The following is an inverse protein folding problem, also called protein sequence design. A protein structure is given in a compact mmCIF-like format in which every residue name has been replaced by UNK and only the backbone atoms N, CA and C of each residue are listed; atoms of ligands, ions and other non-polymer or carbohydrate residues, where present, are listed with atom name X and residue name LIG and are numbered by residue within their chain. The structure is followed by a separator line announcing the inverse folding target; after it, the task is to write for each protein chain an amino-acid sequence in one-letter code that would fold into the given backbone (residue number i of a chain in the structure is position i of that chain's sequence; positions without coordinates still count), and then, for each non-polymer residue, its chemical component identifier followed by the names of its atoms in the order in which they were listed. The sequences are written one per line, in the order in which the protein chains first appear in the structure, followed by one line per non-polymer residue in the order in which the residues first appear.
data_IF_517240429425
#
_entry.id   IF_517240429425
#
_cell.length_a   1.000
_cell.length_b   1.000
_cell.length_c   1.000
_cell.angle_alpha   90.00
_cell.angle_beta   90.00
_cell.angle_gamma   90.00
#
_symmetry.space_group_name_H-M   'P 1'
#
loop_
_entity.id
_entity.type
_entity.pdbx_description
1 polymer ?
#
# COMPACT_ATOMS: atom_id res chain seq x y z
N UNK A 1 -0.81 -29.79 -9.26
CA UNK A 1 -1.47 -29.39 -9.81
C UNK A 1 -0.51 -27.31 -10.75
N UNK A 2 -0.20 -27.38 -10.96
CA UNK A 2 0.64 -25.93 -12.27
C UNK A 2 -1.12 -24.86 -12.06
N UNK A 3 -0.68 -23.82 -10.94
CA UNK A 3 -1.27 -22.51 -10.89
C UNK A 3 -1.25 -22.13 -11.85
N UNK A 4 -2.54 -22.35 -13.12
CA UNK A 4 -2.75 -21.78 -14.42
C UNK A 4 -3.46 -19.85 -13.64
N UNK A 5 -3.56 -19.56 -12.96
CA UNK A 5 -3.84 -17.88 -12.58
C UNK A 5 -2.44 -16.97 -13.04
N UNK A 6 -2.50 -15.96 -13.68
CA UNK A 6 -1.30 -15.47 -13.88
C UNK A 6 -1.13 -15.00 -12.75
N UNK A 7 -0.01 -13.79 -12.43
CA UNK A 7 0.58 -13.53 -10.92
C UNK A 7 -0.48 -12.80 -10.51
N UNK A 8 -0.16 -13.02 -9.45
CA UNK A 8 -1.15 -12.04 -8.28
C UNK A 8 -1.30 -10.50 -8.21
N UNK A 9 -2.04 -9.91 -8.59
CA UNK A 9 -1.98 -8.18 -8.64
C UNK A 9 -2.49 -7.47 -7.15
N UNK A 10 -1.72 -7.21 -7.14
CA UNK A 10 -1.75 -6.31 -5.84
C UNK A 10 -1.77 -4.79 -6.45
N UNK A 11 -3.04 -3.83 -5.83
CA UNK A 11 -2.86 -2.61 -5.77
C UNK A 11 -2.23 -1.36 -4.27
N UNK A 12 -1.15 -1.46 -5.06
CA UNK A 12 -0.52 -0.54 -3.77
C UNK A 12 -1.41 1.32 -3.89
N UNK A 13 -2.08 1.91 -2.56
CA UNK A 13 -2.86 2.67 -2.77
C UNK A 13 -1.78 3.68 -1.42
N UNK A 14 -1.46 4.95 -2.15
CA UNK A 14 -0.56 5.91 -1.65
C UNK A 14 -1.63 6.85 -1.31
N UNK A 15 -1.39 7.12 0.12
CA UNK A 15 -2.55 8.10 0.85
C UNK A 15 -1.65 9.07 1.47
N UNK A 16 -0.13 9.19 1.40
CA UNK A 16 0.47 9.64 2.39
C UNK A 16 1.37 9.24 3.28
N UNK A 17 1.86 9.83 4.32
CA UNK A 17 2.79 9.70 5.40
C UNK A 17 4.27 9.61 5.58
N UNK A 18 5.04 9.04 6.12
CA UNK A 18 6.21 9.07 6.22
C UNK A 18 6.91 7.89 4.99
N UNK A 19 6.29 7.01 4.87
CA UNK A 19 6.93 5.95 3.75
C UNK A 19 7.03 6.29 2.52
N UNK A 20 6.27 7.39 1.98
CA UNK A 20 6.55 7.68 0.68
C UNK A 20 7.25 9.19 0.88
N UNK A 21 7.66 9.43 1.70
CA UNK A 21 8.61 10.57 1.29
C UNK A 21 10.34 9.79 1.06
N UNK A 22 10.83 10.70 0.85
CA UNK A 22 12.55 10.93 0.12
C UNK A 22 13.40 12.00 0.16
N UNK A 23 14.11 12.16 1.22
CA UNK A 23 14.79 13.29 1.06
C UNK A 23 15.47 13.98 -0.02
N UNK A 24 14.99 15.01 -0.63
CA UNK A 24 16.37 15.86 -1.66
C UNK A 24 17.66 16.78 -1.20
N UNK A 25 18.27 15.55 -1.06
CA UNK A 25 19.64 15.95 -1.00
C UNK A 25 20.00 17.35 -0.75
N UNK A 26 19.57 18.19 -2.29
CA UNK A 26 19.95 19.68 -2.58
C UNK A 26 19.38 20.45 -1.78
N UNK A 27 18.58 20.46 -1.61
CA UNK A 27 17.32 21.36 -0.94
C UNK A 27 17.29 20.78 0.61
N UNK A 28 17.50 19.87 1.00
CA UNK A 28 17.24 19.30 2.30
C UNK A 28 16.04 19.47 3.14
N UNK A 29 15.05 19.01 1.70
CA UNK A 29 13.45 19.23 2.03
C UNK A 29 13.08 17.85 1.86
N UNK A 30 11.99 16.93 1.64
CA UNK A 30 11.17 16.23 1.94
C UNK A 30 10.57 15.84 0.56
N UNK A 31 10.21 14.87 0.02
CA UNK A 31 9.37 15.53 -1.18
C UNK A 31 8.61 13.91 -1.25
N UNK A 32 7.56 13.68 -2.34
CA UNK A 32 7.00 12.46 -2.21
C UNK A 32 7.49 11.85 -3.51
N UNK A 33 7.64 10.18 -3.03
CA UNK A 33 8.14 9.35 -3.64
C UNK A 33 7.54 9.52 -4.66
N UNK A 34 7.66 9.05 -6.49
CA UNK A 34 7.31 8.39 -7.72
C UNK A 34 7.12 7.01 -7.46
N UNK A 35 6.51 6.36 -6.91
CA UNK A 35 5.54 4.47 -6.97
C UNK A 35 5.51 4.36 -8.00
N UNK A 36 5.29 4.88 -9.25
CA UNK A 36 5.64 4.58 -10.37
C UNK A 36 7.16 4.10 -10.56
N UNK A 37 8.36 4.30 -10.33
CA UNK A 37 9.39 3.94 -10.11
C UNK A 37 9.87 2.93 -9.28
N UNK A 38 8.94 2.58 -8.36
CA UNK A 38 8.80 1.85 -6.92
C UNK A 38 9.96 0.82 -7.62
N UNK A 39 9.38 -0.28 -8.96
CA UNK A 39 10.43 -1.46 -9.01
C UNK A 39 11.78 -1.17 -9.11
N UNK A 40 11.88 -0.13 -10.06
CA UNK A 40 13.54 0.75 -10.35
C UNK A 40 13.82 0.71 -8.61
N UNK A 41 13.46 1.47 -7.44
CA UNK A 41 14.17 1.81 -6.51
C UNK A 41 14.38 0.87 -5.54
N UNK A 42 13.42 0.00 -5.46
CA UNK A 42 13.08 -1.28 -4.67
C UNK A 42 13.12 -2.79 -5.63
N UNK A 43 13.84 -3.05 -6.07
CA UNK A 43 14.29 -4.10 -7.23
C UNK A 43 13.79 -5.86 -6.54
N UNK A 44 14.00 -5.54 -5.29
CA UNK A 44 13.65 -6.76 -4.36
C UNK A 44 12.09 -7.16 -4.72
N UNK A 45 11.12 -6.15 -4.90
CA UNK A 45 9.57 -6.51 -5.12
C UNK A 45 9.73 -7.84 -6.40
N UNK A 46 10.36 -7.33 -7.39
CA UNK A 46 10.54 -8.12 -8.23
C UNK A 46 10.27 -9.80 -7.68
N UNK A 47 11.07 -9.55 -6.74
CA UNK A 47 11.68 -11.51 -6.02
C UNK A 47 10.12 -12.01 -5.25
N UNK A 48 9.06 -11.12 -5.80
CA UNK A 48 7.66 -11.43 -4.45
C UNK A 48 6.54 -12.44 -5.70
N UNK A 49 6.74 -12.02 -7.06
CA UNK A 49 6.17 -13.01 -8.01
C UNK A 49 4.54 -12.66 -7.83
N UNK A 50 4.79 -11.43 -8.21
CA UNK A 50 3.29 -10.51 -8.09
C UNK A 50 3.83 -9.60 -8.71
N UNK A 51 2.39 -9.12 -9.38
CA UNK A 51 2.38 -7.81 -10.21
C UNK A 51 1.72 -6.61 -9.40
N UNK A 52 2.27 -5.54 -9.65
CA UNK A 52 2.24 -4.53 -8.44
C UNK A 52 1.93 -3.22 -9.52
N UNK A 53 0.67 -2.87 -8.90
CA UNK A 53 -0.14 -1.64 -9.85
C UNK A 53 0.12 -0.54 -8.81
N UNK A 54 0.20 1.07 -8.93
CA UNK A 54 0.35 1.46 -7.72
C UNK A 54 -0.69 3.22 -8.15
N UNK A 55 -1.52 3.09 -7.74
CA UNK A 55 -2.25 4.16 -7.58
C UNK A 55 -1.92 5.50 -6.19
N UNK A 56 -2.41 6.84 -5.73
CA UNK A 56 -2.42 7.79 -4.62
C UNK A 56 -3.39 8.63 -5.01
N UNK A 57 -3.55 9.42 -3.62
CA UNK A 57 -4.65 10.69 -3.99
C UNK A 57 -3.84 11.71 -4.51
N UNK A 58 -4.19 12.44 -5.23
CA UNK A 58 -3.96 13.72 -5.93
C UNK A 58 -2.84 14.59 -4.89
N UNK A 59 -3.30 14.48 -3.93
CA UNK A 59 -2.33 15.48 -3.03
C UNK A 59 -2.33 14.54 -1.62
N UNK A 60 -0.92 14.05 -1.43
CA UNK A 60 -1.13 12.85 -0.25
C UNK A 60 -1.36 13.69 1.27
N UNK A 61 -1.29 13.16 2.40
CA UNK A 61 -2.05 14.01 3.44
C UNK A 61 -1.62 13.41 4.24
N UNK A 62 -0.88 14.06 5.85
CA UNK A 62 -0.71 13.73 7.23
C UNK A 62 -1.89 12.82 7.34
N UNK A 63 -1.40 12.06 7.89
CA UNK A 63 -2.77 11.23 8.69
C UNK A 63 -2.78 11.87 9.92
N UNK A 64 -2.59 12.79 10.61
CA UNK A 64 -3.88 13.79 11.63
C UNK A 64 -4.46 14.66 10.52
N UNK A 65 -4.53 14.69 9.78
CA UNK A 65 -5.83 15.46 8.86
C UNK A 65 -6.16 14.12 7.83
N UNK A 66 -6.34 13.25 8.31
CA UNK A 66 -7.44 12.37 8.10
C UNK A 66 -8.60 11.99 8.49
N UNK A 67 -9.74 12.16 7.57
CA UNK A 67 -11.23 11.95 8.28
C UNK A 67 -12.33 11.21 7.24
N UNK A 68 -13.42 11.59 7.89
CA UNK A 68 -14.59 10.42 6.70
C UNK A 68 -14.75 10.25 5.41
N UNK A 69 -14.33 11.58 5.06
CA UNK A 69 -14.03 11.94 3.81
C UNK A 69 -12.96 10.81 3.02
N UNK A 70 -11.95 10.92 3.59
CA UNK A 70 -10.87 10.24 2.90
C UNK A 70 -10.77 8.87 2.94
N UNK A 71 -11.72 8.35 4.14
CA UNK A 71 -11.61 7.32 4.54
C UNK A 71 -12.69 6.68 3.20
N UNK A 72 -13.73 7.19 2.86
CA UNK A 72 -14.39 6.95 1.29
C UNK A 72 -14.09 6.86 0.07
N UNK A 73 -12.56 7.73 0.46
CA UNK A 73 -12.09 7.75 -0.68
C UNK A 73 -11.15 6.56 -1.00
N UNK A 74 -10.65 6.42 0.03
CA UNK A 74 -9.85 4.91 0.23
C UNK A 74 -10.85 3.77 0.00
N UNK A 75 -11.81 3.64 0.46
CA UNK A 75 -12.80 2.52 0.17
C UNK A 75 -13.55 2.51 -1.54
N UNK A 76 -13.90 3.62 -2.01
CA UNK A 76 -14.14 4.29 -3.62
C UNK A 76 -12.95 3.05 -3.97
N UNK A 77 -11.33 3.88 -4.29
CA UNK A 77 -10.61 3.21 -4.96
C UNK A 77 -10.29 1.79 -5.01
N UNK A 78 -10.92 0.94 -3.79
CA UNK A 78 -10.65 -0.33 -3.41
C UNK A 78 -11.55 -1.05 -4.02
N UNK A 79 -13.02 -0.26 -4.27
CA UNK A 79 -13.91 -0.84 -4.49
C UNK A 79 -14.10 -0.58 -6.21
N UNK A 80 -13.31 0.17 -6.92
CA UNK A 80 -13.53 0.26 -8.52
C UNK A 80 -12.55 -0.24 -8.76
N UNK A 81 -11.26 -0.53 -8.07
CA UNK A 81 -10.44 -1.59 -8.60
C UNK A 81 -10.19 -3.31 -8.13
N UNK A 82 -11.65 -3.35 -7.45
CA UNK A 82 -11.80 -4.84 -6.56
C UNK A 82 -11.70 -6.26 -7.61
N UNK A 83 -11.88 -5.89 -8.81
CA UNK A 83 -12.06 -7.23 -9.47
C UNK A 83 -10.47 -7.12 -10.53
N UNK A 84 -9.96 -5.79 -10.43
CA UNK A 84 -9.51 -6.09 -11.38
C UNK A 84 -7.32 -6.51 -10.40
N UNK A 85 -8.01 -6.61 -9.22
CA UNK A 85 -6.99 -6.79 -7.88
C UNK A 85 -7.14 -7.92 -7.52
N UNK A 86 -6.42 -9.23 -6.57
CA UNK A 86 -6.59 -9.94 -6.06
C UNK A 86 -6.14 -9.39 -4.53
N UNK A 87 -5.47 -8.48 -4.20
CA UNK A 87 -5.54 -7.60 -2.99
C UNK A 87 -4.67 -6.42 -3.00
N UNK A 88 -4.88 -5.96 -1.57
CA UNK A 88 -4.53 -4.42 -1.38
C UNK A 88 -3.57 -4.07 -0.74
N UNK A 89 -2.77 -3.10 -0.41
CA UNK A 89 -2.14 -2.38 0.02
C UNK A 89 -2.29 -0.98 0.41
N UNK A 90 -2.41 -0.28 1.66
CA UNK A 90 -2.70 1.17 2.06
C UNK A 90 -1.83 1.77 2.47
N UNK A 91 -0.59 2.73 2.27
CA UNK A 91 0.30 3.11 2.55
C UNK A 91 0.09 4.46 3.12
N UNK A 92 0.28 4.62 4.51
CA UNK A 92 -0.78 5.64 5.03
C UNK A 92 0.67 5.87 6.00
N UNK A 93 0.18 7.33 6.73
CA UNK A 93 1.15 7.68 7.81
C UNK A 93 0.36 6.75 9.86
N UNK A 94 1.90 6.94 10.27
CA UNK A 94 1.18 5.84 11.72
C UNK A 94 0.36 6.48 12.16
N UNK A 95 -0.18 8.09 12.52
CA UNK A 95 -0.81 8.10 13.58
C UNK A 95 -2.53 8.03 13.74
N UNK A 96 -2.48 7.82 12.73
CA UNK A 96 -3.94 7.68 12.67
C UNK A 96 -4.53 6.26 11.95
N UNK A 97 -3.37 5.44 11.45
CA UNK A 97 -3.22 4.05 10.53
C UNK A 97 -4.35 3.21 11.39
N UNK A 98 -4.68 2.99 12.54
CA UNK A 98 -5.88 2.43 13.56
C UNK A 98 -6.94 2.64 13.36
N UNK A 99 -7.46 4.02 12.88
CA UNK A 99 -8.48 4.68 13.29
C UNK A 99 -9.05 4.47 11.50
N UNK A 100 -8.37 4.43 10.81
CA UNK A 100 -8.38 4.25 9.10
C UNK A 100 -9.02 2.60 9.05
N UNK A 101 -7.92 2.07 9.33
CA UNK A 101 -8.20 0.38 9.20
C UNK A 101 -9.74 0.05 10.08
N UNK A 102 -9.48 0.74 11.15
CA UNK A 102 -10.80 0.16 11.91
C UNK A 102 -12.10 0.87 11.21
N UNK A 103 -12.40 2.27 10.69
CA UNK A 103 -13.03 2.45 9.56
C UNK A 103 -13.49 1.68 8.56
N UNK A 104 -12.26 1.14 7.99
CA UNK A 104 -12.90 0.72 6.46
C UNK A 104 -13.42 -0.92 6.93
N UNK A 105 -12.56 -1.34 7.78
CA UNK A 105 -13.14 -2.71 8.23
C UNK A 105 -14.38 -3.00 8.02
N UNK A 106 -15.14 -1.76 8.44
CA UNK A 106 -16.95 -1.32 8.47
C UNK A 106 -17.30 -1.04 7.04
N UNK A 107 -16.79 -0.70 6.36
CA UNK A 107 -16.94 -0.18 5.21
C UNK A 107 -17.04 -0.72 4.09
N UNK A 108 -16.02 -1.85 4.57
CA UNK A 108 -15.35 -2.36 3.27
C UNK A 108 -16.32 -3.95 3.77
N UNK A 109 -17.57 -4.39 3.47
CA UNK A 109 -18.80 -5.57 3.81
C UNK A 109 -18.62 -6.41 2.59
N UNK A 110 -18.46 -7.99 3.33
CA UNK A 110 -18.24 -8.96 2.62
C UNK A 110 -16.98 -9.01 1.56
N UNK A 111 -15.52 -8.05 2.19
CA UNK A 111 -14.80 -8.77 1.68
C UNK A 111 -14.15 -9.86 1.27
N UNK A 112 -13.46 -10.06 0.37
CA UNK A 112 -12.93 -11.14 0.00
C UNK A 112 -11.33 -11.48 -0.36
N UNK A 113 -10.80 -10.02 -0.44
CA UNK A 113 -9.36 -10.03 -0.53
C UNK A 113 -8.83 -9.33 0.70
N UNK A 114 -7.38 -9.67 1.13
CA UNK A 114 -6.76 -8.98 1.68
C UNK A 114 -6.73 -7.30 1.33
N UNK A 115 -6.99 -6.55 2.68
CA UNK A 115 -6.47 -5.47 2.51
C UNK A 115 -5.41 -4.54 3.59
N UNK A 116 -4.58 -4.16 3.42
CA UNK A 116 -3.45 -4.46 4.56
C UNK A 116 -2.86 -3.04 4.36
N UNK A 117 -3.08 -2.66 5.26
CA UNK A 117 -2.63 -0.97 6.17
C UNK A 117 -1.08 -1.11 6.71
N UNK A 118 -0.38 -0.09 5.85
CA UNK A 118 1.37 -0.23 6.44
C UNK A 118 1.60 1.55 6.18
N UNK A 119 2.59 1.68 6.88
CA UNK A 119 3.06 2.86 7.16
C UNK A 119 4.80 2.19 7.37
N UNK A 120 5.56 3.62 7.84
CA UNK A 120 7.06 3.55 8.41
C UNK A 120 7.28 4.96 9.60
N UNK A 121 7.98 4.63 10.27
CA UNK A 121 8.44 5.92 11.01
C UNK A 121 9.62 6.78 10.35
N UNK A 122 10.66 6.03 9.11
CA UNK A 122 11.51 6.77 8.25
C UNK A 122 10.83 6.89 6.98
N UNK A 123 11.71 8.14 6.28
CA UNK A 123 11.55 8.14 5.30
C UNK A 123 11.88 6.70 4.27
N UNK A 124 11.28 6.14 3.13
CA UNK A 124 11.50 5.04 2.36
C UNK A 124 13.34 5.59 1.50
N UNK A 125 14.08 6.71 1.28
CA UNK A 125 14.79 6.82 0.87
C UNK A 125 15.97 7.07 2.10
N UNK A 126 16.10 6.63 2.69
CA UNK A 126 16.82 6.58 4.34
C UNK A 126 17.60 5.38 4.26
N UNK A 127 18.45 5.21 4.67
CA UNK A 127 19.63 4.18 4.23
C UNK A 127 19.21 2.92 5.52
N UNK A 128 18.15 3.22 6.36
CA UNK A 128 18.47 2.51 7.75
C UNK A 128 16.72 2.97 7.92
N UNK A 129 15.91 2.85 6.94
CA UNK A 129 14.54 2.71 7.27
C UNK A 129 13.72 1.41 7.54
N UNK A 130 12.39 1.37 7.99
CA UNK A 130 11.63 0.58 7.96
C UNK A 130 10.81 0.34 6.95
N UNK A 131 10.78 1.42 6.43
CA UNK A 131 9.60 1.37 5.22
C UNK A 131 9.89 0.35 4.11
N UNK A 132 10.88 0.17 3.68
CA UNK A 132 11.28 -0.96 2.96
C UNK A 132 10.56 -2.08 2.99
N UNK A 133 11.34 -2.68 4.49
CA UNK A 133 10.82 -4.03 5.31
C UNK A 133 9.21 -3.94 5.48
N UNK A 134 8.47 -2.97 5.45
CA UNK A 134 7.19 -3.15 6.05
C UNK A 134 6.67 -2.94 4.63
N UNK A 135 6.78 -2.38 3.57
CA UNK A 135 6.00 -2.82 2.17
C UNK A 135 6.40 -3.90 1.65
N UNK A 136 7.34 -4.58 1.52
CA UNK A 136 7.97 -6.13 0.89
C UNK A 136 7.15 -6.68 1.77
N UNK A 137 7.21 -6.74 3.04
CA UNK A 137 6.12 -7.85 3.81
C UNK A 137 4.28 -7.75 3.78
N UNK A 138 4.19 -6.11 3.70
CA UNK A 138 2.86 -5.77 3.78
C UNK A 138 1.79 -6.56 1.88
N UNK A 139 3.13 -6.58 0.96
CA UNK A 139 2.89 -6.75 -0.37
C UNK A 139 3.09 -8.34 -0.25
N UNK A 140 3.89 -9.28 0.22
CA UNK A 140 3.78 -10.82 0.39
C UNK A 140 2.78 -11.29 1.09
N UNK A 141 2.13 -10.23 2.01
CA UNK A 141 1.22 -10.92 2.87
C UNK A 141 -0.22 -10.86 1.75
N UNK A 142 -0.45 -9.50 1.44
CA UNK A 142 -1.54 -9.42 0.67
C UNK A 142 -1.67 -10.26 -0.51
N UNK A 143 -0.23 -10.54 -1.44
CA UNK A 143 -0.30 -11.74 -2.25
C UNK A 143 -0.74 -13.51 -2.17
N UNK A 144 0.05 -13.48 -0.78
CA UNK A 144 -0.85 -14.48 0.03
C UNK A 144 -1.56 -15.66 -0.51
N UNK A 145 -1.53 -16.51 -1.03
CA UNK A 145 -2.58 -17.88 -1.57
C UNK A 145 -2.36 -18.78 -0.50
N UNK A 146 -3.58 -19.55 -0.11
CA UNK A 146 -3.50 -21.17 0.45
C UNK A 146 -4.91 -21.94 -0.22
N UNK A 147 -4.67 -22.90 -0.33
CA UNK A 147 -5.72 -23.87 -1.22
C UNK A 147 -6.57 -23.13 -2.28
N UNK A 148 -5.62 -22.43 -2.95
CA UNK A 148 -6.10 -21.66 -4.22
C UNK A 148 -6.91 -20.21 -4.07
N UNK A 149 -7.32 -19.88 -2.70
CA UNK A 149 -8.05 -18.84 -2.50
C UNK A 149 -6.95 -17.97 -1.88
N UNK A 150 -7.50 -16.31 -2.05
CA UNK A 150 -6.71 -15.26 -0.90
C UNK A 150 -6.38 -15.83 0.69
N UNK A 151 -5.23 -15.52 1.56
CA UNK A 151 -5.55 -15.67 2.55
C UNK A 151 -5.96 -14.24 2.95
N UNK A 152 -6.91 -14.23 4.18
CA UNK A 152 -7.64 -12.90 5.02
C UNK A 152 -7.85 -13.45 6.49
#
# INVERSE_FOLDING_TARGET
MLNLKGPTKILLIYTGGTIGMVKDYDSGTLKAFNFKKLLKSIPELNQLGCSIETTSFDRPIDSSNMNPGHWTEIANIIESQYEAHDGFVVLHGSDTMSYSASALSFMLENLAKPVIFTGSQLPIGDLRTDAKENLITSIQIAALRDKGGPVI
#
